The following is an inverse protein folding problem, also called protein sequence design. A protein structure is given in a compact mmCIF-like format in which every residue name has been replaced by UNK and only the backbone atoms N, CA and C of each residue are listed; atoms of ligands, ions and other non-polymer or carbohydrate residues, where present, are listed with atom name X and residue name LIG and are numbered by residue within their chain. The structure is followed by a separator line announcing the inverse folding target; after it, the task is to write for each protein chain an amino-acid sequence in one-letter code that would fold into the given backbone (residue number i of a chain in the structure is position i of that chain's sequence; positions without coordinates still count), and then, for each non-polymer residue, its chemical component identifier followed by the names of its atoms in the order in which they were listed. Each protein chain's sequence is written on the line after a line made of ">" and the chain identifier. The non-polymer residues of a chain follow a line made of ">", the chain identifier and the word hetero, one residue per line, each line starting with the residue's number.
data_IF_954159615003
#
_entry.id   IF_954159615003
#
_cell.length_a   1.000
_cell.length_b   1.000
_cell.length_c   1.000
_cell.angle_alpha   90.00
_cell.angle_beta   90.00
_cell.angle_gamma   90.00
#
_symmetry.space_group_name_H-M   'P 1'
#
loop_
_entity.id
_entity.type
_entity.pdbx_description
1 polymer ?
#
# COMPACT_ATOMS: atom_id res chain seq x y z
N UNK A 1 -10.26 9.20 -31.95
CA UNK A 1 -10.50 9.82 -30.49
C UNK A 1 -9.38 8.68 -29.39
N UNK A 2 -9.45 9.69 -28.89
CA UNK A 2 -8.45 9.68 -27.19
C UNK A 2 -8.91 8.55 -26.96
N UNK A 3 -7.76 7.33 -26.22
CA UNK A 3 -8.62 6.01 -26.18
C UNK A 3 -8.67 6.43 -24.32
N UNK A 4 -8.11 7.67 -23.60
CA UNK A 4 -8.21 8.24 -22.40
C UNK A 4 -9.27 8.68 -21.50
N UNK A 5 -10.30 9.03 -22.10
CA UNK A 5 -11.11 9.76 -21.80
C UNK A 5 -12.95 8.48 -21.30
N UNK A 6 -12.60 7.25 -21.30
CA UNK A 6 -14.05 6.89 -21.23
C UNK A 6 -13.89 5.84 -20.07
N UNK A 7 -12.59 6.18 -19.34
CA UNK A 7 -12.86 5.28 -17.47
C UNK A 7 -12.00 6.42 -16.65
N UNK A 8 -13.02 7.49 -16.07
CA UNK A 8 -12.84 8.31 -15.14
C UNK A 8 -12.21 7.59 -13.86
N UNK A 9 -11.22 7.16 -13.32
CA UNK A 9 -11.14 6.84 -11.96
C UNK A 9 -12.44 7.35 -10.80
N UNK A 10 -12.86 6.31 -10.26
CA UNK A 10 -13.52 6.96 -8.95
C UNK A 10 -12.73 7.82 -8.16
N UNK A 11 -13.06 8.81 -7.90
CA UNK A 11 -12.50 9.71 -7.07
C UNK A 11 -12.21 9.20 -5.68
N UNK A 12 -11.64 8.52 -4.71
CA UNK A 12 -11.65 8.26 -3.69
C UNK A 12 -11.07 9.37 -2.39
N UNK A 13 -12.06 10.14 -2.45
CA UNK A 13 -11.34 10.90 -1.00
C UNK A 13 -10.93 10.29 0.05
N UNK A 14 -11.01 9.33 0.66
CA UNK A 14 -10.36 8.24 1.75
C UNK A 14 -8.71 7.57 1.35
N UNK A 15 -8.30 8.17 0.67
CA UNK A 15 -6.75 7.97 0.20
C UNK A 15 -5.86 9.29 0.27
N UNK A 16 -5.16 8.79 1.25
CA UNK A 16 -4.04 9.40 1.62
C UNK A 16 -3.02 9.21 0.37
N UNK A 17 -2.29 10.47 0.28
CA UNK A 17 -0.96 10.39 -0.64
C UNK A 17 -0.11 9.57 0.26
N UNK A 18 0.58 8.72 -0.42
CA UNK A 18 1.24 8.19 0.62
C UNK A 18 3.06 7.92 -0.97
N UNK A 19 4.30 7.34 -0.38
CA UNK A 19 5.24 7.05 -1.12
C UNK A 19 5.78 5.72 -0.84
N UNK A 20 6.61 4.73 -1.87
CA UNK A 20 7.35 4.12 -1.10
C UNK A 20 8.03 4.26 -0.12
N UNK A 21 8.35 3.20 1.18
CA UNK A 21 8.83 3.17 2.16
C UNK A 21 7.71 3.94 3.17
N UNK A 22 6.60 4.27 3.04
CA UNK A 22 5.95 5.12 4.27
C UNK A 22 5.47 3.66 4.86
N UNK A 23 4.83 3.25 5.71
CA UNK A 23 4.06 2.66 6.69
C UNK A 23 2.45 3.40 6.71
N UNK A 24 2.08 2.22 5.94
CA UNK A 24 0.53 2.41 6.12
C UNK A 24 -0.74 1.97 6.63
N UNK A 25 -1.92 2.06 7.36
CA UNK A 25 -2.50 0.98 7.49
C UNK A 25 -3.64 0.92 6.13
N UNK A 26 -4.06 -0.20 6.11
CA UNK A 26 -4.91 -0.35 4.96
C UNK A 26 -6.14 -1.01 5.50
N UNK A 27 -7.26 -0.64 5.38
CA UNK A 27 -8.82 -1.78 5.53
C UNK A 27 -9.44 -1.80 4.09
N UNK A 28 -9.09 -3.45 4.40
CA UNK A 28 -9.68 -4.68 3.23
C UNK A 28 -11.48 -4.46 3.36
N UNK A 29 -11.88 -4.59 3.06
CA UNK A 29 -13.27 -5.37 2.90
C UNK A 29 -13.23 -6.93 2.02
N UNK A 30 -13.63 -7.60 2.65
CA UNK A 30 -13.57 -9.17 2.89
C UNK A 30 -14.75 -10.04 2.90
N UNK A 31 -15.19 -10.62 1.59
CA UNK A 31 -16.27 -10.90 1.81
C UNK A 31 -16.39 -12.47 1.46
N UNK A 32 -16.93 -13.43 2.87
CA UNK A 32 -16.66 -14.41 2.77
C UNK A 32 -18.33 -15.27 2.91
N UNK A 33 -18.97 -15.26 1.51
CA UNK A 33 -19.99 -16.02 1.51
C UNK A 33 -20.79 -14.58 1.68
N UNK A 34 -21.82 -14.55 2.78
CA UNK A 34 -22.88 -13.64 3.05
C UNK A 34 -22.77 -12.85 4.15
N UNK A 35 -21.18 -13.09 4.17
CA UNK A 35 -20.55 -12.21 5.89
C UNK A 35 -19.56 -10.98 4.99
N UNK A 36 -20.32 -10.16 5.36
CA UNK A 36 -18.89 -8.91 5.37
C UNK A 36 -17.95 -8.48 6.72
N UNK A 37 -16.43 -9.09 6.50
CA UNK A 37 -15.84 -7.96 6.98
C UNK A 37 -14.84 -6.90 7.36
N UNK A 38 -14.31 -5.87 7.37
CA UNK A 38 -13.40 -5.01 7.32
C UNK A 38 -12.24 -5.36 8.22
N UNK A 39 -11.08 -5.88 7.98
CA UNK A 39 -9.39 -5.80 8.02
C UNK A 39 -8.52 -4.97 8.04
N UNK A 40 -8.22 -4.93 8.81
CA UNK A 40 -7.38 -3.50 8.79
C UNK A 40 -5.49 -4.45 8.62
N UNK A 41 -4.76 -3.86 8.09
CA UNK A 41 -3.60 -4.73 7.31
C UNK A 41 -2.35 -3.31 7.35
N UNK A 42 -1.74 -3.12 8.44
CA UNK A 42 -0.46 -2.63 8.55
C UNK A 42 1.00 -2.91 7.82
N UNK A 43 1.45 -2.37 7.00
CA UNK A 43 2.67 -2.88 6.48
C UNK A 43 3.98 -1.50 6.13
N UNK A 44 4.63 -1.77 5.30
CA UNK A 44 5.56 -0.62 4.81
C UNK A 44 5.16 -0.81 3.25
N UNK A 45 4.88 0.13 2.43
CA UNK A 45 4.79 0.19 0.60
C UNK A 45 6.22 -0.25 0.49
N UNK A 46 6.64 -1.27 -0.19
CA UNK A 46 8.23 -1.97 -1.08
C UNK A 46 7.91 -1.49 -2.41
N UNK A 47 6.81 -0.86 -2.94
CA UNK A 47 6.93 -0.47 -4.44
C UNK A 47 5.12 -0.30 -5.18
N UNK A 48 5.47 0.60 -5.67
CA UNK A 48 4.20 0.79 -6.87
C UNK A 48 4.80 0.25 -8.26
N UNK A 49 2.97 0.15 -9.24
CA UNK A 49 3.37 -0.50 -10.39
C UNK A 49 2.48 0.44 -11.44
N UNK A 50 2.45 0.49 -12.42
CA UNK A 50 1.21 1.01 -13.26
C UNK A 50 0.91 2.66 -12.83
N UNK A 51 -0.06 2.90 -13.62
CA UNK A 51 -0.52 4.49 -13.95
C UNK A 51 -2.04 4.53 -13.90
N UNK A 52 -2.82 6.12 -13.69
CA UNK A 52 -4.33 5.73 -13.48
C UNK A 52 -4.96 4.84 -12.79
N UNK A 53 -6.01 4.65 -13.37
CA UNK A 53 -6.83 3.14 -12.80
C UNK A 53 -6.19 1.89 -12.50
N UNK A 54 -4.72 1.49 -13.47
CA UNK A 54 -4.21 0.58 -13.13
C UNK A 54 -3.19 0.64 -12.10
N UNK A 55 -2.85 1.57 -11.06
CA UNK A 55 -2.16 1.99 -10.29
C UNK A 55 -2.48 1.01 -9.20
N UNK A 56 -1.23 -0.23 -8.61
CA UNK A 56 -1.32 -0.81 -7.80
C UNK A 56 -0.05 -0.19 -6.97
N UNK A 57 -0.23 -0.93 -5.50
CA UNK A 57 1.12 -1.03 -4.51
C UNK A 57 0.93 -2.09 -3.46
N UNK A 58 2.81 -2.65 -3.75
CA UNK A 58 2.56 -3.75 -2.95
C UNK A 58 3.07 -3.20 -1.29
N UNK A 59 2.10 -4.04 -0.26
CA UNK A 59 2.36 -3.82 1.03
C UNK A 59 2.92 -5.13 1.54
N UNK A 60 4.45 -4.90 2.45
CA UNK A 60 4.97 -5.78 3.23
C UNK A 60 5.11 -5.45 4.27
N UNK A 61 4.62 -6.57 5.16
CA UNK A 61 4.70 -6.82 6.74
C UNK A 61 5.30 -8.31 7.02
N UNK A 62 5.15 -8.00 8.40
CA UNK A 62 5.96 -9.86 8.78
C UNK A 62 4.49 -9.79 9.92
N UNK A 63 4.39 -11.07 9.86
CA UNK A 63 3.39 -11.89 11.00
C UNK A 63 3.76 -13.30 11.02
N UNK A 64 4.06 -13.11 12.57
CA UNK A 64 3.85 -14.81 13.32
C UNK A 64 5.04 -15.14 12.86
N UNK A 65 6.43 -14.09 12.22
CA UNK A 65 7.64 -14.36 12.05
C UNK A 65 7.41 -14.70 10.57
N UNK A 66 6.51 -14.72 9.38
CA UNK A 66 6.40 -14.97 8.27
C UNK A 66 6.37 -13.84 7.28
N UNK A 67 7.08 -13.44 6.79
CA UNK A 67 7.06 -11.89 5.56
C UNK A 67 5.93 -12.17 4.90
N UNK A 68 5.07 -11.67 4.95
CA UNK A 68 4.05 -11.43 4.09
C UNK A 68 3.55 -10.31 3.02
N UNK A 69 3.65 -10.77 2.02
CA UNK A 69 3.24 -9.16 0.45
C UNK A 69 2.37 -8.64 0.24
N UNK A 70 1.44 -8.34 0.44
CA UNK A 70 0.18 -8.46 -0.90
C UNK A 70 -0.15 -7.25 -1.97
N UNK A 71 -0.31 -6.87 -2.93
CA UNK A 71 -0.36 -6.43 -3.81
C UNK A 71 -2.03 -5.88 -3.79
N UNK A 72 -2.48 -4.62 -4.09
CA UNK A 72 -3.60 -3.81 -3.73
C UNK A 72 -3.52 -2.71 -4.88
N UNK A 73 -4.72 -2.85 -6.05
CA UNK A 73 -5.36 -1.67 -6.84
C UNK A 73 -5.85 -0.51 -5.39
N UNK A 74 -5.21 0.78 -6.12
CA UNK A 74 -5.97 2.00 -5.41
C UNK A 74 -7.14 2.23 -5.59
N UNK A 75 -8.02 1.85 -6.70
CA UNK A 75 -9.05 1.82 -6.90
C UNK A 75 -9.91 0.98 -6.61
N UNK A 76 -9.54 0.03 -6.34
CA UNK A 76 -9.99 -1.21 -5.86
C UNK A 76 -11.74 -0.93 -4.94
N UNK A 77 -12.93 -1.40 -5.27
CA UNK A 77 -13.85 -1.11 -3.97
C UNK A 77 -13.75 -2.01 -2.49
N UNK A 78 -12.67 -2.77 -2.90
CA UNK A 78 -12.64 -3.80 -1.49
C UNK A 78 -11.63 -2.90 -0.87
N UNK A 79 -11.16 -1.90 -1.07
CA UNK A 79 -10.21 -1.25 -0.25
C UNK A 79 -10.47 -0.15 -0.08
N UNK A 80 -11.22 -0.34 1.11
CA UNK A 80 -12.45 1.09 2.15
C UNK A 80 -11.64 1.95 2.63
N UNK A 81 -10.22 2.37 3.45
CA UNK A 81 -9.49 3.42 3.69
C UNK A 81 -8.09 2.78 3.37
N UNK A 82 -6.87 3.95 3.10
CA UNK A 82 -6.10 4.20 3.10
C UNK A 82 -5.17 5.17 4.25
N UNK A 83 -4.20 4.97 5.56
CA UNK A 83 -4.08 6.12 6.04
C UNK A 83 -2.07 5.45 6.01
N UNK A 84 -1.42 6.90 6.22
CA UNK A 84 -0.39 6.96 6.33
C UNK A 84 -0.19 7.20 7.71
N UNK A 85 0.64 6.19 8.39
CA UNK A 85 0.89 6.12 9.84
C UNK A 85 2.34 6.46 9.92
N UNK A 86 3.31 6.46 9.02
CA UNK A 86 4.94 7.16 9.05
C UNK A 86 5.27 7.19 8.26
N UNK A 87 5.96 8.34 7.71
CA UNK A 87 6.77 8.08 6.28
C UNK A 87 8.17 7.82 6.88
N UNK A 88 8.65 7.11 5.62
CA UNK A 88 9.95 6.51 5.28
C UNK A 88 11.04 8.03 4.49
N UNK A 89 12.52 7.43 5.30
CA UNK A 89 13.00 8.34 4.54
C UNK A 89 13.81 7.25 3.61
N UNK A 90 13.78 6.92 2.29
CA UNK A 90 14.41 6.12 1.74
C UNK A 90 14.42 7.01 0.11
N UNK A 91 15.45 6.55 -0.84
CA UNK A 91 15.77 7.08 -1.80
C UNK A 91 15.10 6.33 -3.13
N UNK A 92 14.89 4.91 -3.08
CA UNK A 92 14.48 3.71 -3.82
C UNK A 92 12.98 3.85 -4.01
N UNK A 93 12.48 3.82 -5.43
CA UNK A 93 11.27 3.80 -5.74
C UNK A 93 10.71 2.07 -5.52
N UNK A 94 11.62 1.40 -5.36
CA UNK A 94 10.95 -0.08 -5.15
C UNK A 94 12.17 -0.90 -4.20
N UNK A 95 11.67 -0.74 -2.69
CA UNK A 95 12.87 -1.72 -1.76
C UNK A 95 12.73 -3.28 -1.47
N UNK A 96 12.35 -3.72 -2.93
CA UNK A 96 12.71 -5.18 -3.01
C UNK A 96 13.90 -5.69 -2.12
N UNK A 97 14.77 -5.00 -1.51
CA UNK A 97 15.99 -5.45 -0.63
C UNK A 97 15.45 -5.83 0.37
N UNK A 98 14.47 -5.29 1.14
CA UNK A 98 13.44 -5.45 2.24
C UNK A 98 13.21 -7.08 2.27
N UNK A 99 13.15 -7.51 1.18
CA UNK A 99 13.06 -9.40 1.54
C UNK A 99 13.67 -10.16 1.96
N UNK A 100 15.05 -9.69 1.53
CA UNK A 100 16.19 -10.24 2.69
C UNK A 100 16.66 -9.80 3.72
N UNK A 101 15.76 -9.04 4.03
CA UNK A 101 16.26 -8.44 5.26
C UNK A 101 15.61 -8.31 6.89
N UNK A 102 15.84 -8.55 7.83
CA UNK A 102 15.18 -9.00 8.67
C UNK A 102 15.96 -8.37 10.54
N UNK A 103 15.06 -8.13 11.73
CA UNK A 103 14.71 -7.27 12.21
C UNK A 103 15.47 -5.93 12.45
N UNK A 104 16.92 -5.32 12.77
CA UNK A 104 17.30 -4.52 13.21
C UNK A 104 17.67 -4.11 11.34
N UNK A 105 17.98 -4.04 10.62
CA UNK A 105 18.05 -4.32 8.86
C UNK A 105 17.22 -4.00 8.10
N UNK A 106 16.16 -4.63 8.54
CA UNK A 106 15.03 -3.77 7.52
C UNK A 106 13.87 -2.76 8.49
N UNK A 107 14.54 -2.17 9.08
CA UNK A 107 14.11 -0.81 9.71
C UNK A 107 14.60 0.55 8.63
N UNK A 108 13.36 1.35 8.39
CA UNK A 108 13.26 2.23 7.63
C UNK A 108 13.52 3.45 8.61
N UNK A 109 14.39 4.29 8.58
CA UNK A 109 14.85 5.68 8.99
C UNK A 109 12.92 6.60 8.73
N UNK A 110 12.97 7.54 9.76
CA UNK A 110 11.78 8.15 9.68
C UNK A 110 12.16 9.40 8.50
N UNK A 111 11.62 10.41 7.63
CA UNK A 111 11.65 11.34 7.08
C UNK A 111 11.37 12.38 8.35
N UNK A 112 12.28 12.84 8.47
CA UNK A 112 11.68 14.65 9.70
C UNK A 112 11.15 15.70 8.42
N UNK A 113 9.83 15.79 8.87
CA UNK A 113 9.25 17.04 8.36
C UNK A 113 9.70 18.49 8.76
N UNK A 114 10.17 19.38 8.26
CA UNK A 114 11.49 20.47 8.69
C UNK A 114 9.91 21.69 8.54
#
# INVERSE_FOLDING_TARGET
>A
MEPNQLVQAPNKENIDDFSPGDTIKVDVRIIEGNRERVQSLEGVVIGEKGSGLQRTFTLRRTTRGFGVELTFPIHSPKLESLKVLRRGDVRRAKLYYLRNRSGKSARIKEKRQY
#
